data_IF_722419509107
#
_entry.id   IF_722419509107
#
_cell.length_a   1.000
_cell.length_b   1.000
_cell.length_c   1.000
_cell.angle_alpha   90.00
_cell.angle_beta   90.00
_cell.angle_gamma   90.00
#
_symmetry.space_group_name_H-M   'P 1'
#
loop_
_entity.id
_entity.type
_entity.pdbx_description
1 polymer ?
#
# COMPACT_ATOMS: atom_id res chain seq x y z
N UNK A 1 25.50 -30.10 49.10
CA UNK A 1 25.95 -29.47 47.50
C UNK A 1 25.45 -29.25 46.76
N UNK A 2 25.71 -28.34 45.81
CA UNK A 2 24.75 -27.52 45.35
C UNK A 2 23.73 -28.28 44.41
N UNK A 3 22.30 -27.68 44.86
CA UNK A 3 21.38 -27.71 43.69
C UNK A 3 21.44 -26.59 42.83
N UNK A 4 21.92 -27.21 41.18
CA UNK A 4 22.23 -26.26 39.80
C UNK A 4 20.58 -25.77 39.84
N UNK A 5 20.39 -24.71 39.84
CA UNK A 5 19.51 -23.82 39.33
C UNK A 5 19.94 -23.84 37.80
N UNK A 6 19.31 -24.63 36.79
CA UNK A 6 19.49 -24.34 35.74
C UNK A 6 18.08 -23.25 35.10
N UNK A 7 18.81 -22.24 35.19
CA UNK A 7 17.56 -21.08 34.65
C UNK A 7 17.39 -21.60 32.90
N UNK A 8 16.28 -22.19 32.95
CA UNK A 8 15.88 -22.37 31.54
C UNK A 8 15.69 -20.54 30.65
N UNK A 9 17.00 -20.82 30.39
CA UNK A 9 16.86 -19.45 29.28
C UNK A 9 15.79 -19.54 27.65
N UNK A 10 14.54 -19.05 28.05
CA UNK A 10 13.83 -19.00 27.13
C UNK A 10 13.89 -18.53 25.87
N UNK A 11 14.77 -19.04 24.83
CA UNK A 11 15.17 -18.14 23.24
C UNK A 11 13.66 -18.19 23.06
N UNK A 12 13.54 -16.68 22.67
CA UNK A 12 12.54 -16.44 22.15
C UNK A 12 13.13 -16.04 20.82
N UNK A 13 12.29 -16.90 19.83
CA UNK A 13 13.07 -16.51 18.34
C UNK A 13 12.09 -15.50 17.90
N UNK A 14 12.11 -14.76 16.80
CA UNK A 14 11.99 -13.76 16.10
C UNK A 14 10.50 -13.79 15.80
N UNK A 15 9.86 -15.07 15.45
CA UNK A 15 8.59 -15.18 15.45
C UNK A 15 7.46 -14.83 16.32
N UNK A 16 8.10 -15.05 17.73
CA UNK A 16 7.43 -14.54 18.84
C UNK A 16 6.73 -13.40 18.81
N UNK A 17 7.52 -12.59 18.23
CA UNK A 17 6.88 -10.64 18.22
C UNK A 17 6.17 -10.71 16.27
N UNK A 18 5.54 -11.73 15.92
CA UNK A 18 5.54 -11.64 14.65
C UNK A 18 3.72 -11.73 14.84
N UNK A 19 2.86 -11.06 14.39
CA UNK A 19 1.68 -11.26 14.33
C UNK A 19 1.28 -11.55 13.37
N UNK A 20 0.49 -12.64 12.56
CA UNK A 20 -0.37 -13.70 11.24
C UNK A 20 -1.59 -13.92 11.80
N UNK A 21 -2.18 -13.34 12.93
CA UNK A 21 -3.70 -13.76 12.66
C UNK A 21 -4.19 -12.72 12.20
N UNK A 22 -4.37 -12.67 10.90
CA UNK A 22 -5.09 -11.90 9.78
C UNK A 22 -6.70 -12.73 9.85
N UNK A 23 -6.98 -11.77 9.51
CA UNK A 23 -8.51 -11.49 9.17
C UNK A 23 -9.32 -11.27 8.04
N UNK A 24 -9.91 -12.37 7.28
CA UNK A 24 -10.54 -12.32 6.40
C UNK A 24 -10.97 -10.87 6.52
N UNK A 25 -10.83 -9.74 5.20
CA UNK A 25 -11.45 -8.82 5.31
C UNK A 25 -12.52 -8.13 4.17
N UNK A 26 -13.65 -7.60 3.79
CA UNK A 26 -14.17 -7.53 2.50
C UNK A 26 -14.18 -5.69 2.58
N UNK A 27 -13.78 -5.23 1.61
CA UNK A 27 -13.31 -3.70 1.06
C UNK A 27 -14.55 -3.39 -0.17
N UNK A 28 -15.04 -2.79 0.09
CA UNK A 28 -16.07 -2.40 -1.08
C UNK A 28 -15.40 -0.82 -1.50
N UNK A 29 -15.10 -0.52 -3.03
CA UNK A 29 -14.85 0.52 -4.01
C UNK A 29 -15.90 0.60 -4.62
N UNK A 30 -16.96 1.68 -4.98
CA UNK A 30 -17.37 1.20 -6.19
C UNK A 30 -18.49 0.48 -6.29
N UNK A 31 -18.10 -0.31 -7.24
CA UNK A 31 -18.74 -1.72 -7.80
C UNK A 31 -17.76 -2.82 -7.46
N UNK A 32 -16.63 -2.87 -7.17
CA UNK A 32 -15.93 -3.81 -6.84
C UNK A 32 -16.00 -4.38 -4.90
N UNK A 33 -15.77 -5.42 -4.87
CA UNK A 33 -16.19 -5.83 -3.61
C UNK A 33 -14.17 -6.93 -3.68
N UNK A 34 -13.32 -6.37 -2.99
CA UNK A 34 -12.20 -7.16 -2.42
C UNK A 34 -12.28 -8.15 -0.95
N UNK A 35 -12.08 -8.88 -1.30
CA UNK A 35 -11.48 -9.91 0.28
C UNK A 35 -10.22 -10.41 0.01
N UNK A 36 -9.36 -9.39 1.35
CA UNK A 36 -8.32 -9.48 1.71
C UNK A 36 -8.08 -10.04 3.04
N UNK A 37 -6.65 -10.49 3.83
CA UNK A 37 -6.25 -10.55 4.75
C UNK A 37 -5.31 -9.43 5.12
N UNK A 38 -5.87 -9.27 5.81
CA UNK A 38 -4.91 -7.86 7.12
C UNK A 38 -5.35 -8.18 8.65
N UNK A 39 -4.32 -7.63 9.32
CA UNK A 39 -5.08 -7.40 10.63
C UNK A 39 -5.96 -6.12 11.20
N UNK A 40 -6.43 -6.43 12.30
CA UNK A 40 -7.74 -5.57 12.77
C UNK A 40 -6.75 -4.66 13.92
N UNK A 41 -5.35 -4.65 14.14
CA UNK A 41 -5.06 -3.84 15.16
C UNK A 41 -3.95 -3.31 14.86
N UNK A 42 -2.85 -2.15 15.13
CA UNK A 42 -1.42 -2.51 15.25
C UNK A 42 -1.09 -3.40 15.48
N UNK A 43 0.36 -3.61 15.42
CA UNK A 43 1.38 -4.34 16.53
C UNK A 43 2.14 -3.78 16.82
N UNK A 44 3.04 -3.94 18.09
CA UNK A 44 4.08 -2.56 18.59
C UNK A 44 4.89 -1.92 17.78
N UNK A 45 5.50 -3.19 17.00
CA UNK A 45 6.08 -2.79 15.81
C UNK A 45 6.08 -1.99 14.54
N UNK A 46 6.53 -1.36 14.22
CA UNK A 46 6.48 0.07 13.19
C UNK A 46 6.81 -0.27 12.06
N UNK A 47 7.53 -1.21 11.95
CA UNK A 47 7.83 -1.75 10.47
C UNK A 47 6.88 -3.00 9.81
N UNK A 48 5.92 -3.37 10.31
CA UNK A 48 5.34 -4.18 10.44
C UNK A 48 3.77 -3.24 10.94
N UNK A 49 3.79 -2.30 10.08
CA UNK A 49 2.47 -1.41 10.19
C UNK A 49 1.76 -1.98 8.62
N UNK A 50 2.30 -2.16 7.77
CA UNK A 50 2.09 -2.32 6.04
C UNK A 50 1.11 -3.53 6.41
N UNK A 51 1.03 -4.36 7.57
CA UNK A 51 -0.55 -5.45 7.88
C UNK A 51 -1.64 -5.33 8.08
N UNK A 52 -1.77 -3.90 7.98
CA UNK A 52 -3.03 -2.94 8.21
C UNK A 52 -3.22 -2.31 6.75
N UNK A 53 -5.13 -1.81 6.86
CA UNK A 53 -5.28 -0.96 5.89
C UNK A 53 -5.17 0.38 6.63
N UNK A 54 -4.55 1.53 6.02
CA UNK A 54 -4.67 3.09 6.95
C UNK A 54 -5.41 3.77 5.82
N UNK A 55 -6.07 4.89 6.46
CA UNK A 55 -7.14 5.88 5.98
C UNK A 55 -6.61 6.20 4.63
N UNK A 56 -5.70 6.20 4.31
CA UNK A 56 -4.95 7.08 2.83
C UNK A 56 -5.21 5.74 1.52
N UNK A 57 -4.93 4.70 2.01
CA UNK A 57 -5.15 3.64 1.22
C UNK A 57 -6.90 3.53 0.67
N UNK A 58 -7.84 3.84 1.92
CA UNK A 58 -8.91 4.01 1.88
C UNK A 58 -9.82 5.05 0.85
N UNK A 59 -8.94 6.19 1.20
CA UNK A 59 -8.97 7.48 0.51
C UNK A 59 -8.97 7.22 -1.06
N UNK A 60 -7.46 6.78 -1.71
CA UNK A 60 -6.97 6.77 -2.82
C UNK A 60 -7.71 5.58 -3.47
N UNK A 61 -8.82 4.53 -2.72
CA UNK A 61 -9.06 3.49 -3.83
C UNK A 61 -10.65 3.91 -3.73
N UNK A 62 -11.21 4.85 -2.81
CA UNK A 62 -12.65 6.03 -3.21
C UNK A 62 -12.82 6.26 -4.52
N UNK A 63 -11.19 7.57 -4.47
CA UNK A 63 -11.04 7.79 -5.66
C UNK A 63 -10.85 7.17 -6.89
N UNK A 64 -10.05 5.96 -7.03
CA UNK A 64 -9.39 5.70 -8.05
C UNK A 64 -11.08 4.54 -8.72
N UNK A 65 -11.77 4.57 -7.61
CA UNK A 65 -13.08 3.59 -7.94
C UNK A 65 -13.98 4.56 -8.98
N UNK A 66 -13.96 5.56 -8.74
CA UNK A 66 -14.88 6.98 -9.08
C UNK A 66 -14.18 7.10 -10.66
N UNK A 67 -13.15 7.22 -10.48
CA UNK A 67 -11.66 7.74 -12.04
C UNK A 67 -11.19 6.61 -12.27
N UNK A 68 -11.77 5.55 -12.50
CA UNK A 68 -10.98 3.92 -13.03
C UNK A 68 -10.22 4.30 -14.33
N UNK A 69 -11.09 5.01 -15.42
CA UNK A 69 -10.49 5.69 -16.92
C UNK A 69 -9.21 6.17 -16.64
N UNK A 70 -8.27 6.86 -15.42
CA UNK A 70 -7.36 6.83 -15.37
C UNK A 70 -6.41 5.72 -15.33
N UNK A 71 -6.91 4.55 -15.35
CA UNK A 71 -5.95 3.45 -14.93
C UNK A 71 -6.05 2.74 -16.63
N UNK A 72 -6.84 2.72 -17.14
CA UNK A 72 -6.96 2.23 -18.72
C UNK A 72 -5.73 2.30 -19.81
N UNK A 73 -5.10 0.87 -20.08
CA UNK A 73 -3.64 1.35 -21.02
C UNK A 73 -3.04 0.97 -20.33
N UNK A 74 -2.76 1.44 -18.74
CA UNK A 74 -1.62 2.21 -18.17
C UNK A 74 -1.06 0.42 -17.19
N UNK A 75 0.14 0.99 -17.15
CA UNK A 75 0.96 -0.32 -15.89
C UNK A 75 1.33 0.45 -14.97
N UNK A 76 1.08 -0.06 -13.39
CA UNK A 76 0.75 0.85 -12.68
C UNK A 76 2.23 -0.17 -11.53
N UNK A 77 2.57 0.70 -10.68
CA UNK A 77 3.77 0.03 -9.69
C UNK A 77 3.06 0.98 -8.60
N UNK A 78 2.72 0.46 -7.41
CA UNK A 78 2.46 0.73 -5.99
C UNK A 78 3.63 0.96 -5.38
N UNK A 79 3.76 2.14 -4.09
CA UNK A 79 5.19 2.51 -3.32
C UNK A 79 4.05 2.13 -2.33
N UNK A 80 5.09 1.09 -1.47
CA UNK A 80 4.63 1.12 0.18
C UNK A 80 3.22 0.29 0.36
N UNK A 81 2.76 -1.04 -0.98
CA UNK A 81 1.49 -1.51 -0.66
C UNK A 81 0.83 -2.38 0.38
N UNK A 82 1.28 -2.34 1.47
CA UNK A 82 1.17 -3.16 2.47
C UNK A 82 0.30 -4.20 2.44
N UNK A 83 -0.53 -4.44 2.64
CA UNK A 83 -1.31 -6.06 2.25
C UNK A 83 -1.82 -5.50 0.64
N UNK A 84 -2.06 -4.67 -0.12
CA UNK A 84 -2.09 -4.92 -0.88
C UNK A 84 -3.41 -4.09 -1.71
N UNK A 85 -3.97 -3.72 -1.36
CA UNK A 85 -5.53 -3.32 -1.30
C UNK A 85 -5.75 -2.29 -2.19
N UNK A 86 -4.69 -1.65 -2.74
CA UNK A 86 -5.22 -0.39 -3.69
C UNK A 86 -4.10 -0.96 -5.13
N UNK A 87 -3.17 -1.82 -5.28
CA UNK A 87 -2.39 -2.80 -6.25
C UNK A 87 -3.53 -3.34 -6.93
N UNK A 88 -4.37 -4.47 -5.64
CA UNK A 88 -5.00 -5.43 -6.80
C UNK A 88 -6.42 -4.54 -6.50
N UNK A 89 -7.18 -3.62 -6.27
CA UNK A 89 -8.05 -2.64 -7.40
C UNK A 89 -7.99 -2.19 -7.67
N UNK A 90 -6.58 -1.70 -8.51
CA UNK A 90 -5.91 -1.01 -9.66
C UNK A 90 -5.95 -1.85 -10.72
N UNK A 91 -5.90 -3.23 -10.54
CA UNK A 91 -5.67 -4.29 -11.54
C UNK A 91 -7.18 -5.19 -12.19
N UNK A 92 -8.21 -4.27 -11.30
CA UNK A 92 -9.26 -4.40 -12.04
C UNK A 92 -9.72 -3.72 -13.38
N UNK A 93 -8.61 -3.09 -13.35
CA UNK A 93 -9.14 -0.99 -14.74
C UNK A 93 -7.65 -1.11 -15.47
N UNK A 94 -6.55 -1.67 -15.25
CA UNK A 94 -5.32 -1.71 -15.99
C UNK A 94 -4.72 -3.09 -16.59
N UNK A 95 -3.48 -2.52 -17.31
CA UNK A 95 -2.96 -4.15 -17.70
C UNK A 95 -1.51 -4.58 -16.89
N UNK A 96 -1.18 -4.13 -15.88
CA UNK A 96 -0.39 -4.59 -15.00
C UNK A 96 -0.36 -3.98 -13.70
N UNK A 97 0.28 -4.20 -12.70
CA UNK A 97 0.57 -3.67 -11.46
C UNK A 97 1.80 -4.52 -10.69
N UNK A 98 2.79 -4.08 -10.78
CA UNK A 98 3.64 -4.03 -10.00
C UNK A 98 3.08 -3.56 -8.11
N UNK A 99 3.17 -4.60 -7.19
CA UNK A 99 2.70 -4.12 -6.13
C UNK A 99 4.61 -4.53 -5.39
N UNK A 100 5.01 -3.11 -4.50
CA UNK A 100 6.22 -3.45 -3.31
C UNK A 100 6.19 -2.45 -2.01
N UNK A 101 6.62 -3.43 -1.70
CA UNK A 101 6.79 -2.90 0.10
C UNK A 101 8.78 -3.54 0.56
N UNK A 102 8.83 -2.88 1.35
CA UNK A 102 10.52 -3.42 1.95
C UNK A 102 10.55 -4.50 3.08
N UNK A 103 9.17 -4.58 3.80
CA UNK A 103 9.44 -5.48 4.61
C UNK A 103 9.30 -6.60 4.33
N UNK A 104 10.11 -7.85 4.94
CA UNK A 104 9.92 -9.23 4.33
C UNK A 104 8.48 -9.98 5.00
N UNK A 105 8.12 -9.71 5.98
CA UNK A 105 7.13 -9.67 6.24
C UNK A 105 5.41 -9.85 5.89
N UNK A 106 5.64 -8.22 5.64
CA UNK A 106 4.52 -7.66 4.69
C UNK A 106 4.38 -8.13 3.62
N UNK A 107 5.68 -8.51 2.80
CA UNK A 107 5.75 -9.31 1.38
C UNK A 107 5.13 -10.26 1.46
N UNK A 108 5.18 -11.23 2.53
CA UNK A 108 4.41 -12.24 2.92
C UNK A 108 2.73 -12.33 2.54
N UNK A 109 2.68 -11.36 3.67
CA UNK A 109 1.06 -11.34 3.47
C UNK A 109 0.36 -10.36 2.43
N UNK A 110 1.26 -9.83 1.34
CA UNK A 110 0.71 -9.33 -0.02
C UNK A 110 0.65 -10.57 -1.05
N UNK A 111 1.85 -11.28 -0.88
CA UNK A 111 1.82 -12.52 -2.01
C UNK A 111 0.45 -13.58 -1.51
N UNK A 112 0.21 -13.89 -0.41
CA UNK A 112 -1.19 -14.42 0.06
C UNK A 112 -2.65 -14.12 -0.62
N UNK A 113 -2.50 -12.20 -0.22
CA UNK A 113 -3.68 -11.62 -1.04
C UNK A 113 -3.80 -11.80 -2.82
N UNK A 114 -3.01 -12.12 -2.65
CA UNK A 114 -2.52 -12.20 -4.83
C UNK A 114 -2.59 -13.71 -4.66
N UNK A 115 -2.53 -14.16 -4.18
CA UNK A 115 -2.82 -15.81 -4.72
C UNK A 115 -4.44 -16.01 -4.10
N UNK A 116 -4.69 -15.18 -3.25
CA UNK A 116 -6.44 -15.31 -3.20
C UNK A 116 -7.02 -15.04 -4.17
N UNK A 117 -6.86 -13.63 -4.73
CA UNK A 117 -7.66 -13.33 -5.79
C UNK A 117 -7.15 -14.18 -7.62
N UNK A 118 -5.99 -14.67 -7.76
CA UNK A 118 -6.14 -15.99 -8.69
C UNK A 118 -6.70 -17.03 -8.48
N UNK A 119 -6.74 -17.63 -6.92
CA UNK A 119 -7.75 -18.62 -7.09
C UNK A 119 -9.24 -18.57 -6.75
N UNK A 120 -9.96 -17.48 -6.47
CA UNK A 120 -11.31 -16.74 -7.10
C UNK A 120 -11.84 -17.22 -8.20
N UNK A 121 -12.65 -17.72 -8.70
CA UNK A 121 -12.77 -18.13 -9.52
C UNK A 121 -13.80 -16.78 -10.33
N UNK A 122 -13.57 -16.12 -10.23
CA UNK A 122 -13.84 -14.34 -10.77
C UNK A 122 -13.00 -13.86 -12.05
N UNK A 123 -12.40 -15.04 -13.25
CA UNK A 123 -11.31 -14.04 -13.76
C UNK A 123 -11.78 -13.05 -15.04
N UNK A 124 -12.05 -12.15 -14.55
CA UNK A 124 -12.56 -10.87 -15.65
C UNK A 124 -11.23 -9.99 -15.58
N UNK A 125 -10.49 -10.06 -14.63
CA UNK A 125 -9.11 -9.66 -14.43
C UNK A 125 -7.97 -9.93 -15.26
N UNK A 126 -7.55 -9.95 -15.97
CA UNK A 126 -6.32 -10.08 -16.95
C UNK A 126 -5.22 -9.66 -16.79
N UNK A 127 -5.20 -8.89 -15.70
CA UNK A 127 -4.15 -8.34 -15.46
C UNK A 127 -2.96 -9.06 -14.92
N UNK A 128 -1.22 -8.77 -15.25
CA UNK A 128 -0.55 -9.34 -14.44
C UNK A 128 -0.24 -8.56 -12.68
N UNK A 129 -0.13 -9.33 -11.97
CA UNK A 129 -0.13 -8.80 -10.91
C UNK A 129 1.15 -9.74 -10.43
N UNK A 130 2.13 -8.69 -9.95
CA UNK A 130 3.71 -8.94 -9.46
C UNK A 130 3.82 -8.47 -8.06
N UNK A 131 4.81 -8.80 -7.14
CA UNK A 131 5.03 -8.46 -6.31
C UNK A 131 6.82 -8.80 -6.10
N UNK A 132 6.99 -7.50 -5.43
CA UNK A 132 8.53 -6.85 -5.98
C UNK A 132 8.78 -5.89 -4.23
N UNK A 133 10.58 -6.49 -3.87
CA UNK A 133 10.68 -5.77 -2.71
C UNK A 133 11.76 -4.53 -2.91
N UNK A 134 10.78 -3.30 -2.83
CA UNK A 134 11.76 -1.93 -3.12
C UNK A 134 11.68 -1.20 -1.49
N UNK A 135 13.30 -0.81 -1.83
CA UNK A 135 13.51 0.63 0.00
C UNK A 135 13.00 2.04 -1.02
N UNK A 136 12.32 2.49 -0.09
CA UNK A 136 12.50 3.74 -0.78
C UNK A 136 13.94 4.39 -0.63
N UNK A 137 14.52 5.25 -1.58
CA UNK A 137 15.63 6.02 -1.72
C UNK A 137 16.27 5.05 -2.71
N UNK A 138 16.24 3.69 -3.05
CA UNK A 138 16.81 2.57 -4.28
C UNK A 138 16.12 3.18 -5.05
N UNK A 139 17.14 4.11 -5.82
CA UNK A 139 17.02 4.50 -7.49
C UNK A 139 17.36 3.44 -8.24
N UNK A 140 18.39 2.28 -7.97
CA UNK A 140 18.65 1.57 -8.89
C UNK A 140 17.31 0.23 -9.35
N UNK A 141 17.07 -0.02 -8.19
CA UNK A 141 15.77 -0.52 -7.76
C UNK A 141 14.27 0.00 -8.39
N UNK A 142 14.10 1.64 -8.47
CA UNK A 142 13.20 2.07 -9.06
C UNK A 142 13.39 2.02 -10.60
N UNK A 143 14.62 2.51 -10.91
CA UNK A 143 14.66 2.53 -12.40
C UNK A 143 14.52 0.90 -13.05
N UNK A 144 14.59 -0.07 -12.50
CA UNK A 144 14.16 -0.98 -13.05
C UNK A 144 12.54 -1.18 -13.78
N UNK A 145 11.85 -0.11 -12.51
CA UNK A 145 10.32 -0.70 -12.89
C UNK A 145 9.83 0.56 -13.39
N UNK A 146 10.30 1.91 -14.07
CA UNK A 146 10.11 3.13 -14.81
C UNK A 146 10.12 2.54 -15.99
N UNK A 147 9.44 2.22 -16.35
CA UNK A 147 8.58 2.08 -18.30
C UNK A 147 9.48 3.31 -18.88
N UNK A 148 9.55 3.38 -20.37
CA UNK A 148 9.86 4.93 -21.59
C UNK A 148 8.46 5.37 -21.46
N UNK A 149 8.48 6.30 -20.60
CA UNK A 149 7.59 7.32 -20.75
C UNK A 149 7.15 8.49 -20.30
N UNK A 150 6.01 9.17 -19.74
CA UNK A 150 5.90 10.11 -19.15
C UNK A 150 5.18 9.51 -17.92
N UNK A 151 5.63 9.72 -16.44
CA UNK A 151 4.94 8.99 -15.35
C UNK A 151 3.94 9.75 -14.34
N UNK A 152 3.06 9.84 -14.41
CA UNK A 152 2.17 10.54 -13.19
C UNK A 152 2.06 9.65 -11.97
N UNK A 153 1.78 9.96 -10.84
CA UNK A 153 2.32 9.74 -9.91
C UNK A 153 0.46 10.37 -9.34
N UNK A 154 0.12 9.40 -8.02
CA UNK A 154 -1.45 9.68 -7.27
C UNK A 154 -1.11 9.25 -6.38
N UNK A 155 -1.31 10.79 -5.35
CA UNK A 155 -1.08 10.55 -3.87
C UNK A 155 -2.36 10.77 -3.25
N UNK A 156 -2.23 9.34 -2.00
CA UNK A 156 -3.29 9.90 -1.05
C UNK A 156 -2.17 10.78 0.37
N UNK A 157 -2.78 11.62 0.36
CA UNK A 157 -1.78 12.66 1.90
C UNK A 157 -3.02 12.77 2.61
N UNK A 158 -2.88 11.79 3.95
CA UNK A 158 -3.35 12.20 5.28
C UNK A 158 -3.14 13.55 6.10
N UNK A 159 -3.67 14.58 5.87
CA UNK A 159 -3.34 15.89 6.99
C UNK A 159 -3.12 15.60 8.38
N UNK A 160 -2.13 15.81 9.11
CA UNK A 160 -1.81 16.13 10.22
C UNK A 160 -2.27 17.57 10.74
N UNK A 161 -2.08 18.23 10.28
CA UNK A 161 -1.94 19.51 10.45
C UNK A 161 -2.06 20.57 9.34
N UNK A 162 -2.90 21.63 9.00
CA UNK A 162 -2.82 22.81 7.81
C UNK A 162 -1.61 23.37 7.02
N UNK A 163 -0.80 23.52 8.00
CA UNK A 163 0.55 24.04 7.83
C UNK A 163 1.88 22.79 7.21
N UNK A 164 1.29 21.04 7.59
CA UNK A 164 1.96 20.37 6.67
C UNK A 164 1.55 20.71 5.41
N UNK A 165 0.10 20.66 4.80
CA UNK A 165 0.04 20.12 3.78
C UNK A 165 0.86 21.15 2.57
N UNK A 166 1.43 22.55 3.28
CA UNK A 166 1.92 23.20 2.63
C UNK A 166 3.62 22.73 2.34
N UNK A 167 3.77 21.92 3.56
CA UNK A 167 5.16 21.71 3.37
C UNK A 167 5.49 20.60 2.23
N UNK A 168 4.85 19.36 2.19
CA UNK A 168 4.24 18.65 1.13
C UNK A 168 4.80 19.29 -0.28
N UNK A 169 4.21 20.04 -0.35
CA UNK A 169 3.71 20.94 -1.44
C UNK A 169 5.02 22.05 -1.53
N UNK A 170 5.50 22.21 -1.02
CA UNK A 170 7.15 23.38 -1.44
C UNK A 170 8.03 22.22 -0.86
N UNK A 171 7.87 20.88 -0.65
CA UNK A 171 9.18 20.14 -0.75
C UNK A 171 9.21 18.99 -2.33
N UNK A 172 8.01 18.74 -2.89
CA UNK A 172 8.09 18.45 -4.14
C UNK A 172 8.07 19.58 -5.10
N UNK A 173 7.96 20.78 -4.63
CA UNK A 173 8.60 22.04 -5.84
C UNK A 173 10.18 22.25 -5.62
N UNK A 174 10.48 22.11 -4.50
CA UNK A 174 12.33 22.27 -4.39
C UNK A 174 12.48 20.82 -5.10
N UNK A 175 12.68 19.86 -5.12
CA UNK A 175 13.00 18.96 -6.29
C UNK A 175 12.43 18.93 -7.60
N UNK A 176 11.89 20.15 -7.92
CA UNK A 176 11.08 20.47 -9.34
C UNK A 176 10.10 19.54 -9.88
N UNK A 177 9.28 19.20 -9.08
CA UNK A 177 8.14 18.48 -8.98
C UNK A 177 7.03 19.25 -9.52
N UNK A 178 5.72 18.84 -10.13
CA UNK A 178 4.83 19.59 -10.23
C UNK A 178 3.55 18.59 -9.49
N UNK A 179 3.27 19.56 -7.94
CA UNK A 179 2.31 18.62 -7.34
C UNK A 179 1.22 19.67 -7.25
N UNK A 180 -0.21 18.92 -7.70
CA UNK A 180 -1.27 19.71 -7.10
C UNK A 180 -2.56 18.75 -6.59
N UNK A 181 -3.15 19.54 -5.91
CA UNK A 181 -4.14 18.84 -4.80
C UNK A 181 -5.59 18.87 -5.83
N UNK A 182 -5.98 17.51 -6.15
CA UNK A 182 -7.11 17.56 -7.02
C UNK A 182 -8.32 17.60 -6.58
N UNK A 183 -9.27 18.88 -6.69
CA UNK A 183 -10.30 19.24 -6.59
C UNK A 183 -11.16 18.78 -6.31
N UNK A 184 -11.57 18.85 -4.95
CA UNK A 184 -13.14 17.74 -4.23
C UNK A 184 -13.01 16.70 -4.03
N UNK A 185 -11.38 16.36 -3.93
CA UNK A 185 -10.88 15.40 -2.84
C UNK A 185 -10.64 15.32 -1.73
N UNK A 186 -10.68 16.49 -1.25
CA UNK A 186 -10.42 16.62 0.72
C UNK A 186 -11.87 16.17 0.92
N UNK A 187 -11.35 15.57 2.19
CA UNK A 187 -12.57 14.73 2.82
C UNK A 187 -11.99 13.81 3.67
N UNK A 188 -12.79 13.43 4.98
CA UNK A 188 -12.55 12.76 6.28
C UNK A 188 -12.61 11.56 6.35
N UNK A 189 -11.27 10.88 6.70
CA UNK A 189 -11.48 9.49 6.86
C UNK A 189 -11.43 9.04 8.26
N UNK A 190 -12.06 8.21 8.57
CA UNK A 190 -11.96 8.57 10.44
C UNK A 190 -12.01 9.45 10.86
N UNK A 191 -10.85 9.66 11.96
CA UNK A 191 -10.62 11.36 12.45
C UNK A 191 -9.57 11.73 11.32
N UNK A 192 -8.77 11.74 10.29
CA UNK A 192 -8.08 12.23 9.83
C UNK A 192 -8.89 12.94 8.54
N UNK A 193 -8.28 14.42 8.05
CA UNK A 193 -8.75 15.34 6.99
C UNK A 193 -7.80 14.24 5.65
N UNK A 194 -8.04 13.57 4.77
CA UNK A 194 -7.42 13.70 4.13
C UNK A 194 -7.29 14.17 2.14
N UNK A 195 -6.40 14.16 1.60
CA UNK A 195 -6.41 14.94 -0.19
C UNK A 195 -5.65 13.81 -0.91
N UNK A 196 -6.07 13.98 -2.09
CA UNK A 196 -5.45 13.63 -3.37
C UNK A 196 -4.62 14.71 -4.31
N UNK A 197 -3.28 14.16 -4.40
CA UNK A 197 -2.34 14.72 -5.15
C UNK A 197 -2.20 14.53 -6.47
N UNK A 198 -2.25 14.92 -7.53
CA UNK A 198 -1.42 14.29 -8.59
C UNK A 198 0.29 15.04 -8.94
N UNK A 199 1.08 14.13 -8.82
CA UNK A 199 2.51 14.70 -8.96
C UNK A 199 2.89 14.16 -10.76
N UNK A 200 3.74 14.99 -10.90
CA UNK A 200 4.61 14.83 -12.25
C UNK A 200 6.03 15.19 -12.62
N UNK A 201 6.86 15.07 -12.90
CA UNK A 201 8.46 14.93 -12.81
C UNK A 201 8.82 15.68 -14.65
#
# INVERSE_FOLDING_TARGET
MKREDEEDEVCLDESFFINDNYQLTSFTFGSQVLELLCLQSASTDFDLTGQLVWPGAMLLNDYISKNSELLHGSSIIELGSGIGVTGILCSKFCSDVVLTDHNDEVLKILKKNIDLQTSSKNANSNAGLAVEKLEWGNLEQFIRFKGQGQCKFILAYMSRAKVMDSLVINEATRHKMTINEIAGTRSVVGNHEGVIFEVTL
#
